data_IF_377683543558
#
_entry.id   IF_377683543558
#
_cell.length_a   1.000
_cell.length_b   1.000
_cell.length_c   1.000
_cell.angle_alpha   90.00
_cell.angle_beta   90.00
_cell.angle_gamma   90.00
#
_symmetry.space_group_name_H-M   'P 1'
#
loop_
_entity.id
_entity.type
_entity.pdbx_description
1 polymer ?
#
# COMPACT_ATOMS: atom_id res chain seq x y z
N UNK A 1 -17.44 58.49 -25.56
CA UNK A 1 -16.00 58.14 -24.75
C UNK A 1 -14.69 58.52 -25.16
N UNK A 2 -13.79 58.70 -24.43
CA UNK A 2 -12.71 59.80 -25.02
C UNK A 2 -11.47 59.02 -25.07
N UNK A 3 -11.18 59.25 -26.27
CA UNK A 3 -9.71 57.89 -27.26
C UNK A 3 -9.09 57.54 -26.03
N UNK A 4 -8.23 58.60 -24.94
CA UNK A 4 -8.08 58.39 -24.09
C UNK A 4 -7.71 57.42 -23.06
N UNK A 5 -9.43 57.36 -22.54
CA UNK A 5 -9.73 56.09 -21.88
C UNK A 5 -10.27 55.04 -22.59
N UNK A 6 -10.22 54.48 -24.06
CA UNK A 6 -10.22 53.71 -24.55
C UNK A 6 -8.78 53.32 -24.60
N UNK A 7 -8.21 53.72 -25.06
CA UNK A 7 -6.40 53.47 -24.97
C UNK A 7 -6.00 53.01 -23.50
N UNK A 8 -6.05 53.89 -22.49
CA UNK A 8 -5.91 52.75 -20.93
C UNK A 8 -6.85 51.87 -20.57
N UNK A 9 -7.95 51.63 -20.98
CA UNK A 9 -8.71 50.70 -21.34
C UNK A 9 -8.23 48.94 -21.82
N UNK A 10 -7.72 49.18 -22.94
CA UNK A 10 -7.08 48.53 -23.94
C UNK A 10 -5.90 48.07 -23.30
N UNK A 11 -4.98 48.47 -23.01
CA UNK A 11 -3.72 49.11 -22.13
C UNK A 11 -3.84 47.71 -20.59
N UNK A 12 -5.16 48.09 -19.92
CA UNK A 12 -5.20 47.94 -18.58
C UNK A 12 -5.81 46.13 -18.98
N UNK A 13 -6.35 45.69 -19.76
CA UNK A 13 -7.18 44.37 -20.26
C UNK A 13 -6.27 43.31 -20.87
N UNK A 14 -5.18 44.51 -21.89
CA UNK A 14 -4.12 43.34 -22.22
C UNK A 14 -3.26 42.65 -20.75
N UNK A 15 -2.44 44.14 -20.07
CA UNK A 15 -1.87 43.52 -18.92
C UNK A 15 -2.89 42.43 -18.09
N UNK A 16 -3.52 42.32 -17.90
CA UNK A 16 -4.25 41.33 -17.29
C UNK A 16 -4.64 40.16 -17.87
N UNK A 17 -5.03 39.76 -19.34
CA UNK A 17 -4.85 38.91 -19.79
C UNK A 17 -3.50 38.31 -19.61
N UNK A 18 -2.61 38.99 -20.12
CA UNK A 18 -0.68 38.71 -19.66
C UNK A 18 -0.68 37.46 -18.54
N UNK A 19 -0.83 38.35 -17.52
CA UNK A 19 -0.91 37.75 -15.88
C UNK A 19 -1.56 36.48 -15.74
N UNK A 20 -2.99 36.52 -16.40
CA UNK A 20 -3.72 35.52 -16.03
C UNK A 20 -3.32 34.54 -17.03
N UNK A 21 -2.59 34.71 -18.17
CA UNK A 21 -1.81 33.78 -18.93
C UNK A 21 -0.46 33.31 -18.25
N UNK A 22 0.43 34.06 -17.62
CA UNK A 22 1.56 33.52 -17.16
C UNK A 22 1.16 32.45 -15.83
N UNK A 23 -0.23 33.50 -15.15
CA UNK A 23 -0.65 32.37 -13.58
C UNK A 23 -0.83 30.77 -14.48
N UNK A 24 -1.55 31.08 -15.24
CA UNK A 24 -2.50 29.80 -16.01
C UNK A 24 -0.91 29.10 -16.57
N UNK A 25 -0.10 29.51 -17.16
CA UNK A 25 1.27 28.67 -17.56
C UNK A 25 1.87 28.14 -16.27
N UNK A 26 2.16 28.85 -15.55
CA UNK A 26 2.68 27.96 -14.08
C UNK A 26 1.98 27.40 -13.32
N UNK A 27 0.32 27.47 -13.08
CA UNK A 27 -0.36 26.24 -12.84
C UNK A 27 -1.18 25.54 -13.66
N UNK A 28 -0.96 25.76 -15.19
CA UNK A 28 -1.39 24.53 -15.84
C UNK A 28 -0.38 23.62 -16.76
N UNK A 29 0.77 24.08 -15.98
CA UNK A 29 1.83 22.60 -16.57
C UNK A 29 1.75 21.63 -15.47
N UNK A 30 0.16 21.24 -15.76
CA UNK A 30 0.19 20.13 -15.09
C UNK A 30 0.62 18.59 -16.09
N UNK A 31 1.81 18.52 -15.51
CA UNK A 31 2.94 17.28 -16.48
C UNK A 31 2.75 16.46 -15.96
N UNK A 32 1.96 15.38 -15.97
CA UNK A 32 1.93 13.75 -15.89
C UNK A 32 2.95 13.83 -15.15
N UNK A 33 2.86 12.94 -14.13
CA UNK A 33 3.88 12.32 -13.09
C UNK A 33 4.42 11.30 -13.68
N UNK A 34 5.82 11.34 -14.09
CA UNK A 34 6.63 9.85 -14.49
C UNK A 34 6.33 9.04 -13.47
N UNK A 35 5.96 8.15 -13.61
CA UNK A 35 6.28 6.78 -12.62
C UNK A 35 7.77 6.25 -13.04
N UNK A 36 8.65 6.58 -12.06
CA UNK A 36 9.98 5.80 -11.71
C UNK A 36 10.67 5.15 -10.45
N UNK A 37 11.35 4.19 -10.58
CA UNK A 37 11.56 3.57 -9.34
C UNK A 37 12.59 4.35 -8.25
N UNK A 38 12.87 3.84 -6.97
CA UNK A 38 13.14 4.82 -6.10
C UNK A 38 14.67 4.95 -6.26
N UNK A 39 15.55 3.50 -7.07
CA UNK A 39 16.72 3.74 -7.28
C UNK A 39 17.03 4.95 -8.50
N UNK A 40 15.96 4.96 -9.25
CA UNK A 40 16.27 6.21 -10.51
C UNK A 40 16.08 7.30 -9.81
N UNK A 41 15.10 7.58 -8.62
CA UNK A 41 14.88 8.63 -8.05
C UNK A 41 16.04 9.45 -7.47
N UNK A 42 16.67 8.30 -6.39
CA UNK A 42 17.75 8.62 -5.85
C UNK A 42 19.06 9.01 -6.84
N UNK A 43 18.97 8.75 -8.03
CA UNK A 43 20.12 9.39 -8.93
C UNK A 43 19.84 10.29 -9.14
N UNK A 44 18.99 11.45 -8.90
CA UNK A 44 18.83 12.44 -9.70
C UNK A 44 18.68 12.93 -10.47
N UNK A 45 18.35 11.76 -11.68
CA UNK A 45 18.12 12.27 -13.17
C UNK A 45 17.06 12.74 -13.77
N UNK A 46 16.35 12.93 -12.66
CA UNK A 46 14.84 13.82 -12.82
C UNK A 46 14.71 15.05 -12.13
N UNK A 47 15.84 16.23 -11.88
CA UNK A 47 15.58 16.99 -11.20
C UNK A 47 14.47 18.10 -12.20
N UNK A 48 13.69 18.89 -11.52
CA UNK A 48 12.68 19.27 -12.12
C UNK A 48 11.39 19.16 -12.49
N UNK A 49 11.28 17.78 -12.50
CA UNK A 49 10.23 16.56 -13.18
C UNK A 49 9.45 16.56 -12.06
N UNK A 50 7.90 16.45 -12.08
CA UNK A 50 7.33 15.64 -11.45
C UNK A 50 7.23 14.65 -11.95
N UNK A 51 7.39 13.39 -10.74
CA UNK A 51 7.61 11.64 -10.84
C UNK A 51 6.69 11.35 -9.79
N UNK A 52 6.29 10.10 -9.93
CA UNK A 52 5.80 9.20 -8.93
C UNK A 52 6.79 8.13 -8.61
N UNK A 53 7.08 7.92 -7.46
CA UNK A 53 7.53 6.72 -6.68
C UNK A 53 7.02 6.06 -5.95
N UNK A 54 6.89 4.69 -6.18
CA UNK A 54 6.44 3.42 -5.35
C UNK A 54 7.39 3.10 -4.34
N UNK A 55 7.49 2.78 -2.97
CA UNK A 55 7.75 2.06 -2.06
C UNK A 55 7.59 1.75 -0.82
N UNK A 56 7.82 0.90 0.17
CA UNK A 56 7.98 0.69 1.45
C UNK A 56 8.13 1.81 2.21
N UNK A 57 7.76 2.12 3.31
CA UNK A 57 8.09 3.40 4.59
C UNK A 57 9.31 2.71 5.12
N UNK A 58 10.96 2.67 4.93
CA UNK A 58 11.82 2.15 6.26
C UNK A 58 11.07 2.52 7.52
N UNK A 59 11.63 1.09 8.17
CA UNK A 59 11.15 1.26 9.82
C UNK A 59 11.82 2.25 10.46
N UNK A 60 10.94 2.62 11.45
CA UNK A 60 11.84 4.04 12.38
C UNK A 60 12.20 5.29 11.51
N UNK A 61 12.00 5.24 10.06
CA UNK A 61 12.61 6.32 9.29
C UNK A 61 11.91 8.17 9.47
N UNK A 62 10.34 7.83 9.93
CA UNK A 62 9.59 9.29 9.94
C UNK A 62 9.48 9.80 10.81
N UNK A 63 9.61 10.68 10.52
CA UNK A 63 9.38 12.35 11.58
C UNK A 63 8.38 13.32 11.07
N UNK A 64 7.11 13.66 12.34
CA UNK A 64 6.52 14.63 11.76
C UNK A 64 7.20 15.88 12.64
N UNK A 65 7.20 16.87 11.78
CA UNK A 65 7.59 18.02 12.69
C UNK A 65 6.39 19.36 12.28
N UNK A 66 5.74 19.58 13.53
CA UNK A 66 4.38 20.36 12.62
C UNK A 66 3.57 19.92 11.33
N UNK A 67 3.50 20.26 10.15
CA UNK A 67 3.14 19.65 9.14
C UNK A 67 3.65 19.58 7.97
N UNK A 68 4.86 18.64 8.43
CA UNK A 68 5.91 18.33 7.32
C UNK A 68 6.27 16.83 7.93
N UNK A 69 5.86 15.98 7.05
CA UNK A 69 6.18 14.05 7.33
C UNK A 69 7.47 14.23 6.38
N UNK A 70 8.99 13.67 7.20
CA UNK A 70 9.68 13.14 6.68
C UNK A 70 9.95 11.37 6.61
N UNK A 71 10.34 11.02 5.77
CA UNK A 71 10.68 9.63 5.99
C UNK A 71 11.39 8.81 4.88
N UNK A 72 11.77 7.81 5.02
CA UNK A 72 12.78 7.11 3.70
C UNK A 72 11.63 5.91 3.29
N UNK A 73 11.59 5.85 1.89
CA UNK A 73 11.14 5.05 1.16
C UNK A 73 12.46 3.91 0.31
N UNK A 74 11.95 2.71 0.33
CA UNK A 74 12.59 1.51 -0.43
C UNK A 74 11.89 0.97 -1.22
N UNK A 75 12.23 0.10 -2.67
CA UNK A 75 11.65 -0.58 -3.36
C UNK A 75 11.54 -2.16 -3.11
N UNK A 76 10.45 -2.74 -2.75
CA UNK A 76 10.66 -4.18 -1.92
C UNK A 76 11.24 -5.16 -3.08
N UNK A 77 11.12 -4.85 -4.51
CA UNK A 77 11.70 -5.40 -6.01
C UNK A 77 12.66 -5.32 -5.97
N UNK A 78 13.55 -4.29 -5.49
CA UNK A 78 15.01 -3.67 -5.92
C UNK A 78 15.60 -3.67 -4.49
N UNK A 79 16.89 -3.28 -4.82
CA UNK A 79 18.05 -3.32 -3.65
C UNK A 79 17.19 -2.56 -2.29
N UNK A 80 17.20 -2.93 -1.21
CA UNK A 80 16.59 -2.22 -0.23
C UNK A 80 17.26 -1.52 0.54
N UNK A 81 18.88 -1.64 0.39
CA UNK A 81 19.85 -0.87 1.24
C UNK A 81 19.57 0.76 -0.04
N UNK A 82 18.50 0.64 -0.87
CA UNK A 82 18.68 2.07 -1.90
C UNK A 82 17.11 2.26 -1.30
N UNK A 83 17.75 3.79 -0.35
CA UNK A 83 16.46 4.59 -0.25
C UNK A 83 16.39 5.64 -0.68
N UNK A 84 15.45 6.45 -0.91
CA UNK A 84 14.80 7.92 -1.12
C UNK A 84 14.38 8.33 -0.15
N UNK A 85 14.88 9.57 0.49
CA UNK A 85 13.88 10.35 1.66
C UNK A 85 13.28 11.25 1.25
N UNK A 86 11.80 11.26 1.73
CA UNK A 86 10.83 12.21 0.98
C UNK A 86 10.31 12.97 2.02
N UNK A 87 10.05 14.47 1.31
CA UNK A 87 9.66 15.15 2.54
C UNK A 87 7.90 15.42 2.02
N UNK A 88 6.98 15.45 2.93
CA UNK A 88 5.76 15.46 2.76
C UNK A 88 5.05 16.79 3.25
N UNK A 89 4.49 17.96 3.15
CA UNK A 89 3.80 18.85 3.44
C UNK A 89 2.38 19.00 3.73
N UNK A 90 1.61 18.43 4.57
CA UNK A 90 -0.04 17.40 4.81
C UNK A 90 0.26 17.08 5.89
N UNK A 91 -1.00 16.85 5.64
CA UNK A 91 -2.05 16.03 7.11
C UNK A 91 -1.63 14.68 6.69
N UNK A 92 -0.42 14.02 7.64
CA UNK A 92 -0.48 12.36 7.82
C UNK A 92 -1.86 11.58 8.15
N UNK A 93 -2.44 10.89 7.61
CA UNK A 93 -3.53 10.17 8.33
C UNK A 93 -3.07 8.97 9.22
N UNK A 94 -3.80 8.86 10.04
CA UNK A 94 -3.55 7.71 11.14
C UNK A 94 -2.89 6.88 10.57
N UNK A 95 -3.23 6.14 9.59
CA UNK A 95 -2.42 5.06 8.89
C UNK A 95 -1.49 4.71 8.01
N UNK A 96 -0.63 6.24 8.49
CA UNK A 96 0.80 5.94 7.76
C UNK A 96 1.93 5.26 9.27
N UNK A 97 2.85 4.63 8.46
CA UNK A 97 3.61 3.90 9.64
C UNK A 97 4.89 3.03 8.78
N UNK A 98 5.47 2.51 9.40
CA UNK A 98 6.32 1.32 8.90
C UNK A 98 5.64 0.41 7.65
N UNK A 99 6.91 0.29 7.05
CA UNK A 99 6.66 -1.16 5.78
C UNK A 99 5.06 -1.09 5.07
N UNK A 100 3.95 0.23 5.27
CA UNK A 100 3.19 0.85 4.65
C UNK A 100 3.81 1.71 2.99
N UNK A 101 3.28 0.80 2.01
CA UNK A 101 3.20 0.98 0.56
C UNK A 101 3.13 2.31 0.68
N UNK A 102 3.99 3.50 0.22
CA UNK A 102 3.52 5.42 -0.21
C UNK A 102 4.16 5.13 -1.65
N UNK A 103 3.43 5.73 -2.06
CA UNK A 103 3.43 6.37 -3.65
C UNK A 103 3.12 7.82 -3.10
N UNK A 104 4.08 8.48 -3.38
CA UNK A 104 4.86 9.52 -3.11
C UNK A 104 5.23 10.40 -4.83
N UNK A 105 3.90 11.36 -4.75
CA UNK A 105 4.41 12.31 -6.32
C UNK A 105 4.92 13.97 -6.12
N UNK A 106 6.33 13.58 -6.65
CA UNK A 106 6.58 15.16 -6.48
C UNK A 106 7.37 15.57 -7.54
N UNK A 107 8.84 16.59 -6.65
CA UNK A 107 9.94 16.57 -7.04
C UNK A 107 10.91 16.51 -6.20
N UNK A 108 11.82 16.06 -7.13
CA UNK A 108 13.07 15.50 -6.12
C UNK A 108 14.41 16.82 -6.01
N UNK A 109 14.78 17.60 -4.63
CA UNK A 109 15.49 18.55 -4.76
C UNK A 109 16.91 18.10 -5.20
N UNK A 110 18.08 19.41 -5.07
CA UNK A 110 19.39 19.02 -5.50
C UNK A 110 19.90 18.87 -4.00
N UNK A 111 19.09 18.57 -3.09
CA UNK A 111 19.44 17.53 -2.00
C UNK A 111 19.44 15.98 -2.18
N UNK A 112 18.55 15.64 -3.06
CA UNK A 112 18.24 14.09 -2.93
C UNK A 112 16.91 13.66 -2.68
N UNK A 113 16.14 14.88 -1.66
CA UNK A 113 15.06 14.64 -1.45
C UNK A 113 13.67 14.92 -2.24
N UNK A 114 13.27 13.88 -2.18
CA UNK A 114 12.01 13.93 -2.89
C UNK A 114 10.69 14.34 -2.11
N UNK A 115 10.73 15.91 -2.65
CA UNK A 115 9.52 16.95 -2.07
C UNK A 115 7.84 16.56 -3.02
N UNK A 116 7.52 16.40 -2.08
CA UNK A 116 6.21 15.48 -1.84
C UNK A 116 4.96 16.36 -2.10
N UNK A 117 4.18 16.56 -3.02
CA UNK A 117 2.89 17.36 -3.39
C UNK A 117 1.76 16.68 -2.70
N UNK A 118 1.93 14.88 -3.16
CA UNK A 118 0.76 14.18 -3.02
C UNK A 118 1.22 13.13 -2.71
N UNK A 119 0.58 12.42 -1.61
CA UNK A 119 1.39 11.05 -0.93
C UNK A 119 -0.16 10.20 -0.55
N UNK A 120 -0.17 9.44 -1.38
CA UNK A 120 -1.18 8.30 -1.08
C UNK A 120 -0.41 6.94 -0.52
N UNK A 121 -1.06 6.60 0.66
CA UNK A 121 -0.71 5.23 1.46
C UNK A 121 -1.62 4.01 0.85
N UNK A 122 -0.91 2.77 0.74
CA UNK A 122 -2.11 1.57 0.76
C UNK A 122 -1.55 0.96 1.53
N UNK A 123 -2.68 0.73 2.62
CA UNK A 123 -2.34 -0.80 3.26
C UNK A 123 -2.04 -1.98 2.28
N UNK A 124 -1.03 -2.96 2.57
CA UNK A 124 -0.70 -3.63 1.42
C UNK A 124 -2.05 -4.54 1.37
N UNK A 125 -2.46 -4.20 -0.06
CA UNK A 125 -3.49 -5.08 -0.63
C UNK A 125 -2.95 -6.01 -1.39
N UNK A 126 -2.56 -7.37 -0.92
CA UNK A 126 -3.18 -8.36 -2.43
C UNK A 126 -2.27 -9.03 -2.67
N UNK A 127 -0.72 -8.93 -2.33
CA UNK A 127 0.22 -10.27 -2.23
C UNK A 127 1.12 -10.87 -1.05
N UNK A 128 0.83 -11.40 -0.16
CA UNK A 128 2.03 -12.70 0.05
C UNK A 128 3.07 -12.55 1.28
N UNK A 129 2.85 -12.32 2.44
CA UNK A 129 3.90 -12.83 3.26
C UNK A 129 3.43 -13.28 4.39
N UNK A 130 3.42 -14.84 3.91
CA UNK A 130 3.53 -15.98 4.91
C UNK A 130 4.18 -14.97 6.70
N UNK A 131 4.90 -14.12 6.41
CA UNK A 131 5.78 -13.66 7.48
C UNK A 131 4.85 -13.07 8.48
N UNK A 132 3.51 -12.69 7.79
CA UNK A 132 2.67 -12.05 8.99
C UNK A 132 1.33 -13.04 9.25
N UNK A 133 1.13 -14.05 8.74
CA UNK A 133 0.44 -15.13 8.71
C UNK A 133 0.08 -15.80 10.58
N UNK A 134 -0.45 -15.72 11.04
CA UNK A 134 -0.82 -15.99 12.53
C UNK A 134 -0.57 -17.93 12.41
N UNK A 135 0.74 -18.60 12.82
CA UNK A 135 -0.21 -19.61 12.99
C UNK A 135 -1.61 -20.50 13.49
N UNK A 136 -2.39 -21.16 13.25
CA UNK A 136 -3.15 -21.72 13.84
C UNK A 136 -3.52 -21.57 15.55
N UNK A 137 -1.96 -22.21 16.27
CA UNK A 137 -1.87 -22.14 17.28
C UNK A 137 -1.97 -20.59 18.25
N UNK A 138 -1.50 -19.44 17.47
CA UNK A 138 -1.87 -18.04 17.59
C UNK A 138 -2.98 -17.99 17.68
N UNK A 139 -3.63 -18.26 16.55
CA UNK A 139 -4.56 -17.54 16.19
C UNK A 139 -5.77 -18.47 17.18
N UNK A 140 -5.87 -19.44 17.45
CA UNK A 140 -6.96 -20.24 18.69
C UNK A 140 -6.55 -19.71 19.98
N UNK A 141 -4.78 -19.33 20.26
CA UNK A 141 -4.20 -19.05 21.74
C UNK A 141 -5.42 -17.42 22.04
N UNK A 142 -5.89 -16.74 20.72
CA UNK A 142 -6.23 -15.25 21.28
C UNK A 142 -7.74 -15.54 21.75
N UNK A 143 -8.00 -16.60 21.16
CA UNK A 143 -10.14 -16.93 21.79
C UNK A 143 -10.86 -15.66 21.28
N UNK A 144 -12.11 -15.30 21.67
CA UNK A 144 -12.65 -14.18 21.42
C UNK A 144 -12.16 -13.16 20.82
N UNK A 145 -11.08 -12.66 21.38
CA UNK A 145 -10.44 -11.22 21.15
C UNK A 145 -9.87 -11.08 18.95
N UNK A 146 -10.12 -11.99 18.49
CA UNK A 146 -9.48 -12.16 17.16
C UNK A 146 -11.15 -12.72 16.03
N UNK A 147 -12.22 -13.00 17.09
CA UNK A 147 -13.46 -13.42 16.18
C UNK A 147 -14.15 -11.81 15.49
N UNK A 148 -14.82 -12.24 14.19
CA UNK A 148 -15.25 -11.13 13.13
C UNK A 148 -13.88 -10.05 12.82
N UNK A 149 -12.54 -10.49 13.04
CA UNK A 149 -11.39 -9.49 12.60
C UNK A 149 -10.51 -10.48 11.80
N UNK A 150 -10.70 -9.41 10.74
CA UNK A 150 -9.58 -10.06 9.48
C UNK A 150 -8.25 -10.07 10.16
N UNK A 151 -8.26 -11.42 9.65
CA UNK A 151 -6.92 -12.25 9.90
C UNK A 151 -6.49 -12.57 9.00
N UNK A 152 -5.16 -13.05 8.83
CA UNK A 152 -4.40 -14.21 7.81
C UNK A 152 -4.10 -15.29 8.78
N UNK A 153 -4.03 -16.66 8.71
CA UNK A 153 -3.56 -17.72 9.50
C UNK A 153 -2.85 -18.57 8.21
N UNK A 154 -1.68 -18.94 8.50
CA UNK A 154 -1.32 -20.28 7.73
C UNK A 154 -0.88 -21.79 7.89
N UNK A 155 -1.07 -22.83 7.25
CA UNK A 155 -0.98 -24.01 8.02
C UNK A 155 -1.34 -24.85 6.43
N UNK A 156 -1.18 -26.60 7.20
CA UNK A 156 -1.06 -27.64 5.90
C UNK A 156 -2.47 -28.29 5.93
N UNK A 157 -3.10 -28.22 5.13
CA UNK A 157 -3.98 -28.86 4.79
C UNK A 157 -3.89 -30.45 5.55
N UNK A 158 -4.88 -30.82 6.89
CA UNK A 158 -5.35 -32.30 7.33
C UNK A 158 -5.20 -33.14 5.85
N UNK A 159 -4.95 -33.94 5.89
CA UNK A 159 -4.67 -35.55 4.78
C UNK A 159 -6.68 -35.91 5.05
N UNK A 160 -7.16 -35.85 4.16
CA UNK A 160 -8.51 -37.17 3.82
C UNK A 160 -9.51 -35.61 4.17
N UNK A 161 -9.49 -34.23 4.75
CA UNK A 161 -10.27 -33.65 5.19
C UNK A 161 -11.08 -32.24 3.72
N UNK A 162 -10.23 -32.63 2.78
CA UNK A 162 -10.44 -31.20 1.85
C UNK A 162 -11.68 -31.91 0.92
N UNK A 163 -13.02 -31.34 1.32
CA UNK A 163 -14.74 -31.62 0.88
C UNK A 163 -14.41 -30.35 -0.77
N UNK A 164 -16.02 -31.15 -1.12
CA UNK A 164 -16.16 -29.85 -2.59
C UNK A 164 -16.84 -28.55 -1.69
N UNK A 165 -17.07 -27.72 -2.49
CA UNK A 165 -17.24 -26.74 -2.02
C UNK A 165 -18.83 -26.65 -1.63
N UNK A 166 -19.32 -26.15 -0.57
CA UNK A 166 -20.83 -26.08 0.09
C UNK A 166 -21.09 -27.27 0.85
N UNK A 167 -20.58 -28.06 1.12
CA UNK A 167 -20.52 -29.16 1.93
C UNK A 167 -20.10 -29.39 3.31
N UNK A 168 -20.00 -27.77 3.82
CA UNK A 168 -19.67 -27.20 5.33
C UNK A 168 -18.11 -27.14 5.62
N UNK A 169 -17.62 -27.63 6.51
CA UNK A 169 -16.47 -27.47 6.61
C UNK A 169 -15.70 -27.90 5.25
N UNK A 170 -14.86 -26.60 4.56
CA UNK A 170 -13.50 -27.03 3.04
C UNK A 170 -12.84 -27.85 3.13
N UNK A 171 -12.46 -27.94 4.41
CA UNK A 171 -10.70 -28.49 4.74
C UNK A 171 -10.70 -28.32 6.52
N UNK A 172 -9.55 -29.09 7.08
CA UNK A 172 -9.00 -28.92 8.40
C UNK A 172 -7.57 -28.29 7.97
N UNK A 173 -6.75 -27.12 8.80
CA UNK A 173 -5.71 -26.47 8.54
C UNK A 173 -4.95 -27.17 9.97
N UNK A 174 -3.80 -27.27 10.19
CA UNK A 174 -2.63 -27.89 10.83
C UNK A 174 -1.61 -27.25 10.98
N UNK A 175 -1.44 -26.70 12.25
CA UNK A 175 -0.19 -26.27 12.66
C UNK A 175 0.99 -27.27 12.56
N UNK A 176 2.10 -27.15 11.38
CA UNK A 176 3.11 -27.95 11.41
C UNK A 176 4.02 -28.41 12.85
N UNK A 177 3.85 -27.21 13.38
CA UNK A 177 4.79 -27.35 14.56
C UNK A 177 4.04 -28.09 15.72
N UNK A 178 3.50 -27.75 16.32
CA UNK A 178 2.35 -28.75 17.04
C UNK A 178 1.01 -29.23 17.05
N UNK A 179 0.61 -29.80 15.63
CA UNK A 179 -0.80 -30.24 15.24
C UNK A 179 -1.50 -29.56 15.71
N UNK A 180 -2.07 -28.14 16.14
CA UNK A 180 -3.03 -27.55 16.38
C UNK A 180 -4.39 -28.24 14.87
N UNK A 181 -5.45 -27.91 15.20
CA UNK A 181 -6.30 -27.78 13.90
C UNK A 181 -7.48 -26.95 13.63
N UNK A 182 -7.69 -26.51 12.93
CA UNK A 182 -8.43 -25.64 12.62
C UNK A 182 -9.37 -25.46 11.86
N UNK A 183 -10.58 -25.84 11.71
CA UNK A 183 -11.91 -25.97 11.17
C UNK A 183 -12.06 -24.90 9.96
N UNK A 184 -12.00 -24.82 8.40
CA UNK A 184 -12.14 -24.02 7.76
C UNK A 184 -13.38 -23.73 7.03
N UNK A 185 -14.10 -23.06 6.88
CA UNK A 185 -15.07 -22.77 5.94
C UNK A 185 -14.80 -21.97 4.91
N UNK A 186 -14.70 -22.51 3.54
CA UNK A 186 -14.64 -21.70 2.43
C UNK A 186 -15.54 -22.20 1.35
N UNK A 187 -16.39 -21.22 0.40
CA UNK A 187 -17.18 -21.70 -0.50
C UNK A 187 -16.87 -21.41 -1.84
N UNK A 188 -15.92 -20.81 -2.28
CA UNK A 188 -15.30 -20.66 -3.22
C UNK A 188 -14.62 -21.96 -3.85
N UNK A 189 -13.99 -21.69 -5.17
CA UNK A 189 -12.83 -22.68 -5.95
C UNK A 189 -12.02 -22.28 -5.04
N UNK A 190 -11.53 -23.87 -4.76
CA UNK A 190 -9.93 -23.84 -4.83
C UNK A 190 -9.11 -24.21 -6.27
N UNK A 191 -7.78 -23.67 -5.94
CA UNK A 191 -6.74 -23.88 -6.92
C UNK A 191 -6.50 -25.73 -7.28
N UNK A 192 -6.61 -26.48 -8.15
CA UNK A 192 -6.83 -28.11 -8.69
C UNK A 192 -5.13 -28.09 -7.95
N UNK A 193 -4.13 -27.33 -7.92
CA UNK A 193 -3.09 -27.44 -7.06
C UNK A 193 -2.98 -27.90 -5.29
N UNK A 194 -4.12 -27.41 -5.17
CA UNK A 194 -4.38 -27.77 -3.62
C UNK A 194 -4.70 -29.24 -3.26
N UNK A 195 -3.97 -29.81 -2.61
CA UNK A 195 -3.74 -31.23 -1.86
C UNK A 195 -3.79 -31.51 -0.35
N UNK A 196 -4.28 -32.36 0.07
CA UNK A 196 -3.85 -33.19 1.12
C UNK A 196 -2.40 -32.65 1.66
N UNK A 197 -1.67 -32.42 2.45
CA UNK A 197 -0.20 -31.75 2.83
C UNK A 197 0.02 -30.36 2.15
N UNK A 198 -0.87 -29.69 1.53
CA UNK A 198 -0.68 -28.61 0.93
C UNK A 198 -0.36 -27.45 2.08
N UNK A 199 1.13 -26.75 2.01
CA UNK A 199 0.82 -25.33 3.21
C UNK A 199 0.16 -24.14 2.01
N UNK A 200 -0.59 -24.02 3.39
CA UNK A 200 -1.64 -22.78 2.70
C UNK A 200 -1.77 -21.40 3.36
N UNK A 201 -1.73 -20.28 2.88
CA UNK A 201 -2.28 -19.01 3.66
C UNK A 201 -3.63 -18.81 3.33
N UNK A 202 -4.22 -18.72 4.49
CA UNK A 202 -5.62 -18.11 4.40
C UNK A 202 -5.72 -16.74 4.68
N UNK A 203 -6.94 -15.94 3.96
CA UNK A 203 -7.01 -15.19 4.67
C UNK A 203 -8.89 -14.80 5.27
N UNK A 204 -9.23 -14.28 6.22
CA UNK A 204 -10.55 -14.71 6.65
C UNK A 204 -10.80 -13.89 8.56
N UNK A 205 -11.81 -14.45 8.58
CA UNK A 205 -11.90 -14.55 10.49
C UNK A 205 -12.23 -15.08 10.82
N UNK A 206 -11.91 -15.57 12.26
CA UNK A 206 -12.82 -16.97 13.69
C UNK A 206 -14.09 -16.00 13.45
N UNK A 207 -15.35 -17.30 13.37
CA UNK A 207 -16.24 -16.88 13.65
C UNK A 207 -16.96 -17.60 15.22
N UNK A 208 -18.02 -17.33 15.20
CA UNK A 208 -18.05 -17.26 17.25
C UNK A 208 -18.41 -19.02 17.44
N UNK A 209 -18.37 -19.19 16.49
CA UNK A 209 -18.54 -21.27 16.45
C UNK A 209 -17.04 -21.63 16.59
N UNK A 210 -16.08 -20.57 16.76
CA UNK A 210 -14.50 -21.05 16.58
C UNK A 210 -13.78 -22.05 15.38
N UNK A 211 -14.71 -21.24 14.33
CA UNK A 211 -14.14 -21.98 13.23
C UNK A 211 -13.88 -20.84 12.69
N UNK A 212 -12.65 -21.11 11.34
CA UNK A 212 -12.41 -20.04 10.14
C UNK A 212 -13.18 -19.50 9.16
N UNK A 213 -13.72 -18.75 8.88
CA UNK A 213 -14.59 -18.42 7.47
C UNK A 213 -13.09 -17.79 6.35
N UNK A 214 -13.01 -18.45 5.71
CA UNK A 214 -11.71 -17.84 4.70
C UNK A 214 -12.54 -17.20 3.46
N UNK A 215 -12.32 -16.07 3.16
CA UNK A 215 -12.65 -15.40 2.27
C UNK A 215 -11.84 -15.61 1.24
N UNK A 216 -10.36 -15.79 1.32
CA UNK A 216 -9.56 -16.15 0.11
C UNK A 216 -8.35 -17.20 0.43
N UNK A 217 -8.30 -18.08 -0.18
CA UNK A 217 -6.78 -19.56 -0.01
C UNK A 217 -6.10 -19.20 -1.02
N UNK A 218 -4.80 -18.86 -0.73
CA UNK A 218 -3.62 -18.84 -1.42
C UNK A 218 -2.54 -20.38 -0.83
N UNK A 219 -1.62 -20.91 -2.01
CA UNK A 219 -0.62 -21.51 -1.49
C UNK A 219 0.52 -20.92 -1.07
N UNK A 220 1.04 -21.62 0.16
CA UNK A 220 2.58 -20.81 0.74
C UNK A 220 3.36 -21.34 -0.69
N UNK A 221 4.19 -20.55 -1.19
CA UNK A 221 5.26 -20.43 -2.03
C UNK A 221 6.74 -21.08 -1.55
#
# INVERSE_FOLDING_TARGET
>A
MNAKTKRRMVVVTGIIVIVLVVILAVVGGTSSAKTVSVAEAATGSYADQKIQVSGNVVENSFATEGNVLTFDIYDPNGDITQQLRVRFEGGVSATFGNDVTAICTGKVGEDGVLNASELVTKCPSKYENATNALTVSQLTGYGDEVVDKPVKVAGAVKDGTLKAAGEGDRFVLVDPENGEELAVEFNDAISEEVKDGSSLVLTGSMNAQGKFSATEVALEG
#
